data_IF_720663943551
#
_entry.id   IF_720663943551
#
_cell.length_a   1.000
_cell.length_b   1.000
_cell.length_c   1.000
_cell.angle_alpha   90.00
_cell.angle_beta   90.00
_cell.angle_gamma   90.00
#
_symmetry.space_group_name_H-M   'P 1'
#
loop_
_entity.id
_entity.type
_entity.pdbx_description
1 polymer ?
#
# COMPACT_ATOMS: atom_id res chain seq x y z
N UNK A 1 2.03 -0.75 -10.30
CA UNK A 1 3.47 -0.95 -9.75
C UNK A 1 3.24 -1.86 -8.19
N UNK A 2 2.30 -0.83 -7.62
CA UNK A 2 2.12 -1.05 -5.87
C UNK A 2 1.74 -2.80 -5.63
N UNK A 3 0.59 -2.93 -6.18
CA UNK A 3 0.07 -4.19 -5.79
C UNK A 3 0.93 -5.10 -5.91
N UNK A 4 2.15 -5.14 -6.64
CA UNK A 4 3.12 -6.65 -7.29
C UNK A 4 4.30 -6.21 -6.11
N UNK A 5 4.20 -5.34 -5.64
CA UNK A 5 5.07 -4.85 -4.24
C UNK A 5 4.73 -5.14 -3.07
N UNK A 6 3.67 -4.96 -3.17
CA UNK A 6 2.42 -5.78 -1.86
C UNK A 6 2.24 -7.32 -2.13
N UNK A 7 2.32 -7.52 -3.21
CA UNK A 7 2.62 -9.46 -3.21
C UNK A 7 3.84 -9.87 -3.09
N UNK A 8 5.02 -9.35 -3.39
CA UNK A 8 6.23 -9.54 -3.47
C UNK A 8 6.73 -9.30 -1.76
N UNK A 9 6.33 -8.19 -1.00
CA UNK A 9 6.44 -7.94 -0.03
C UNK A 9 5.45 -9.41 1.38
N UNK A 10 4.26 -9.38 1.13
CA UNK A 10 3.38 -10.03 2.04
C UNK A 10 3.32 -11.53 1.38
N UNK A 11 3.65 -11.79 0.52
CA UNK A 11 3.43 -13.86 -0.23
C UNK A 11 4.74 -14.25 0.01
N UNK A 12 5.61 -13.39 -0.70
CA UNK A 12 7.34 -14.02 -0.45
C UNK A 12 8.63 -13.71 0.58
N UNK A 13 8.14 -12.41 0.61
CA UNK A 13 9.16 -11.59 2.11
C UNK A 13 8.76 -12.50 3.09
N UNK A 14 6.82 -12.30 3.69
CA UNK A 14 6.52 -12.40 4.58
C UNK A 14 6.22 -11.31 5.48
N UNK A 15 6.48 -10.26 5.12
CA UNK A 15 6.44 -8.63 6.14
C UNK A 15 5.13 -8.55 6.70
N UNK A 16 4.63 -8.19 8.05
CA UNK A 16 3.94 -7.73 8.84
C UNK A 16 3.13 -6.42 8.71
N UNK A 17 3.88 -5.68 8.05
CA UNK A 17 3.68 -4.57 7.24
C UNK A 17 4.29 -3.79 6.68
N UNK A 18 3.44 -3.01 5.84
CA UNK A 18 4.05 -2.26 4.62
C UNK A 18 3.74 -0.83 4.90
N UNK A 19 4.51 -0.04 4.51
CA UNK A 19 4.44 1.59 4.74
C UNK A 19 4.89 2.29 3.44
N UNK A 20 4.34 3.71 3.26
CA UNK A 20 4.39 4.03 2.19
C UNK A 20 3.77 6.02 2.59
N UNK A 21 4.82 6.70 2.24
CA UNK A 21 4.86 7.78 2.60
C UNK A 21 4.61 9.23 1.02
N UNK A 22 3.90 10.07 1.32
CA UNK A 22 4.02 11.19 -0.06
C UNK A 22 3.85 12.45 0.62
N UNK A 23 3.95 13.77 -1.01
CA UNK A 23 3.87 15.09 0.02
C UNK A 23 2.14 14.53 -0.24
N UNK A 24 0.98 15.54 0.46
CA UNK A 24 0.18 15.55 1.08
C UNK A 24 -0.95 16.08 -0.36
N UNK A 25 -0.42 17.32 -1.28
CA UNK A 25 -0.46 17.47 -2.04
C UNK A 25 -0.30 16.80 -3.44
N UNK A 26 0.31 15.30 -3.59
CA UNK A 26 0.25 14.55 -4.86
C UNK A 26 -0.69 13.45 -4.50
N UNK A 27 -2.27 14.09 -4.72
CA UNK A 27 -2.85 13.74 -5.20
C UNK A 27 -3.33 12.04 -5.78
N UNK A 28 -2.46 11.90 -6.95
CA UNK A 28 -2.10 11.01 -7.64
C UNK A 28 -1.63 9.77 -6.75
N UNK A 29 -0.32 10.09 -6.11
CA UNK A 29 0.23 8.88 -5.21
C UNK A 29 -0.53 8.40 -3.86
N UNK A 30 -1.54 9.23 -3.55
CA UNK A 30 -2.14 8.72 -2.25
C UNK A 30 -3.32 7.86 -2.62
N UNK A 31 -4.08 8.28 -3.70
CA UNK A 31 -5.29 7.53 -4.27
C UNK A 31 -4.78 6.08 -4.92
N UNK A 32 -3.26 5.93 -5.41
CA UNK A 32 -2.72 4.96 -5.46
C UNK A 32 -2.78 4.01 -4.33
N UNK A 33 -2.35 4.81 -3.48
CA UNK A 33 -2.32 3.70 -2.10
C UNK A 33 -3.55 3.01 -1.49
N UNK A 34 -4.49 4.10 -1.45
CA UNK A 34 -5.66 3.84 -1.34
C UNK A 34 -6.57 2.86 -1.63
N UNK A 35 -6.12 2.74 -3.11
CA UNK A 35 -6.76 1.53 -4.60
C UNK A 35 -5.91 0.45 -4.10
N UNK A 36 -4.73 0.29 -3.88
CA UNK A 36 -4.07 -0.69 -3.22
C UNK A 36 -4.60 -1.25 -1.80
N UNK A 37 -5.76 -0.63 -1.11
CA UNK A 37 -6.06 -1.26 0.09
C UNK A 37 -5.21 -1.01 1.60
N UNK A 38 -4.35 0.50 1.26
CA UNK A 38 -3.74 1.12 2.12
C UNK A 38 -4.72 2.15 2.75
N UNK A 39 -4.23 2.17 4.30
CA UNK A 39 -4.83 3.31 5.29
C UNK A 39 -3.84 4.26 4.98
N UNK A 40 -5.02 5.86 5.32
CA UNK A 40 -3.94 6.78 6.48
C UNK A 40 -3.55 7.03 7.66
N UNK A 41 -2.86 7.00 7.85
CA UNK A 41 -2.43 6.31 9.27
C UNK A 41 -2.07 8.12 9.94
N UNK A 42 -1.46 9.06 9.04
CA UNK A 42 -0.72 10.38 9.47
C UNK A 42 -0.73 10.89 8.32
N UNK A 43 -0.54 12.47 8.57
CA UNK A 43 -1.19 13.45 7.95
C UNK A 43 -0.52 14.59 8.90
N UNK A 44 0.91 15.80 8.49
CA UNK A 44 1.98 16.19 8.89
C UNK A 44 1.97 17.18 8.38
N UNK A 45 2.32 18.48 9.34
CA UNK A 45 1.95 19.93 8.46
C UNK A 45 3.44 19.97 8.51
N UNK A 46 3.77 20.09 7.38
CA UNK A 46 5.44 20.76 6.87
C UNK A 46 6.46 19.58 7.66
N UNK A 47 6.16 18.41 7.45
CA UNK A 47 7.27 16.76 7.49
C UNK A 47 7.74 16.14 6.59
N UNK A 48 7.43 16.78 5.55
CA UNK A 48 8.19 16.23 4.24
C UNK A 48 8.99 17.58 3.57
N UNK A 49 10.18 17.02 3.13
CA UNK A 49 11.26 17.38 2.55
C UNK A 49 10.77 17.46 0.80
N UNK A 50 10.68 19.21 0.16
CA UNK A 50 10.81 18.84 -1.38
C UNK A 50 11.60 19.98 -1.56
N UNK A 51 11.87 19.09 -3.03
CA UNK A 51 13.46 20.17 -3.17
C UNK A 51 13.28 21.27 -3.81
N UNK A 52 12.22 21.88 -4.58
CA UNK A 52 11.62 23.13 -5.10
C UNK A 52 10.93 24.16 -3.98
N UNK A 53 10.13 23.10 -2.91
CA UNK A 53 9.43 24.27 -2.09
C UNK A 53 9.81 23.33 -0.50
N UNK A 54 10.55 23.30 -0.14
CA UNK A 54 11.22 23.21 1.00
C UNK A 54 10.05 22.23 1.97
N UNK A 55 10.25 22.50 3.27
CA UNK A 55 9.04 21.75 3.88
C UNK A 55 6.79 21.87 3.12
N UNK A 56 7.11 20.99 3.33
CA UNK A 56 5.60 20.98 2.80
C UNK A 56 4.79 19.22 3.74
N UNK A 57 3.64 19.51 3.82
CA UNK A 57 2.59 18.63 4.25
C UNK A 57 2.57 17.12 3.76
N UNK A 58 2.93 16.58 4.53
CA UNK A 58 3.07 15.02 4.41
C UNK A 58 1.93 14.15 4.31
N UNK A 59 1.77 12.60 3.89
CA UNK A 59 1.03 11.32 4.36
C UNK A 59 2.01 10.00 4.38
N UNK A 60 1.20 9.65 5.54
CA UNK A 60 1.80 8.46 5.39
C UNK A 60 0.75 7.56 5.43
N UNK A 61 0.48 6.21 4.49
CA UNK A 61 -0.21 5.16 4.39
C UNK A 61 0.45 4.15 5.03
N UNK A 62 -0.53 2.76 4.89
CA UNK A 62 0.09 1.39 5.51
C UNK A 62 -1.21 0.86 5.42
N UNK A 63 -0.49 -0.48 5.46
CA UNK A 63 -1.25 -1.68 5.35
C UNK A 63 -0.75 -3.20 6.17
N UNK A 64 -1.17 -3.57 6.81
CA UNK A 64 -1.26 -4.78 7.52
C UNK A 64 -1.20 -6.22 6.87
N UNK A 65 -0.59 -7.20 7.15
CA UNK A 65 -0.76 -8.42 6.32
C UNK A 65 -1.99 -9.00 6.52
N UNK A 66 -2.98 -9.08 7.71
CA UNK A 66 -4.25 -9.39 7.72
C UNK A 66 -5.31 -8.49 6.53
N UNK A 67 -4.79 -7.60 7.29
CA UNK A 67 -5.58 -6.81 5.94
C UNK A 67 -5.32 -7.15 4.02
N UNK A 68 -4.15 -7.47 3.97
CA UNK A 68 -3.90 -7.80 3.02
C UNK A 68 -4.62 -9.45 2.43
N UNK A 69 -4.68 -10.40 3.50
CA UNK A 69 -5.06 -11.51 3.59
C UNK A 69 -6.27 -11.35 3.41
N UNK A 70 -7.42 -10.25 4.25
CA UNK A 70 -8.83 -9.82 4.46
C UNK A 70 -8.94 -9.55 3.30
N UNK A 71 -8.19 -8.83 2.07
CA UNK A 71 -8.58 -8.26 1.09
C UNK A 71 -8.86 -9.51 0.01
N UNK A 72 -7.79 -10.26 -0.12
CA UNK A 72 -8.11 -11.83 -1.01
C UNK A 72 -9.12 -12.85 -0.60
N UNK A 73 -9.69 -12.81 0.39
CA UNK A 73 -11.07 -13.59 0.91
C UNK A 73 -12.26 -12.90 -0.08
N UNK A 74 -11.89 -11.39 -0.30
CA UNK A 74 -12.88 -10.59 -1.06
C UNK A 74 -12.58 -10.71 -2.37
N UNK A 75 -11.85 -11.03 -2.85
CA UNK A 75 -11.58 -10.93 -4.71
C UNK A 75 -11.51 -12.83 -4.67
N UNK A 76 -11.27 -13.55 -4.26
CA UNK A 76 -11.57 -14.90 -4.55
C UNK A 76 -12.91 -15.27 -4.55
N UNK A 77 -13.74 -14.35 -3.68
CA UNK A 77 -15.13 -14.37 -3.61
C UNK A 77 -15.90 -13.70 -4.98
N UNK A 78 -14.95 -12.56 -5.77
CA UNK A 78 -15.29 -11.60 -6.69
C UNK A 78 -15.05 -12.78 -8.11
N UNK A 79 -14.63 -13.80 -8.11
CA UNK A 79 -14.54 -14.91 -9.08
C UNK A 79 -12.83 -14.52 -10.03
N UNK A 80 -12.34 -14.16 -9.40
CA UNK A 80 -10.65 -14.12 -9.92
C UNK A 80 -9.62 -14.91 -9.57
N UNK A 81 -10.04 -16.09 -10.11
CA UNK A 81 -9.36 -17.37 -9.56
C UNK A 81 -7.84 -17.16 -9.62
N UNK A 82 -6.94 -16.94 -8.61
CA UNK A 82 -5.35 -17.23 -8.82
C UNK A 82 -5.09 -19.03 -8.72
N UNK A 83 -4.80 -19.28 -9.88
CA UNK A 83 -4.42 -20.43 -10.23
C UNK A 83 -2.50 -20.79 -9.48
N UNK A 84 -2.36 -21.51 -8.40
CA UNK A 84 -1.27 -21.65 -8.29
C UNK A 84 -1.60 -22.82 -7.38
N UNK A 85 -1.26 -24.28 -7.99
CA UNK A 85 -1.07 -25.43 -7.47
C UNK A 85 0.13 -25.67 -7.82
N UNK A 86 0.90 -26.61 -7.13
CA UNK A 86 2.45 -27.29 -7.67
C UNK A 86 3.23 -26.92 -6.59
N UNK A 87 3.71 -27.60 -5.69
CA UNK A 87 3.87 -28.96 -5.33
C UNK A 87 4.92 -29.21 -6.72
N UNK A 88 6.38 -28.77 -6.20
CA UNK A 88 7.49 -29.85 -6.51
C UNK A 88 9.01 -30.03 -5.24
#
# INVERSE_FOLDING_TARGET
MVRAMLEIAFDDVGLHRVTGSCFADNTGSWRVMEKAGMRREQYGVQDSWHAEHGWVDGCTYAILRSEWEGSEGQRVAAGWGSRRSAEV
#
